data_IF_045385548227
#
_entry.id   IF_045385548227
#
_cell.length_a   1.000
_cell.length_b   1.000
_cell.length_c   1.000
_cell.angle_alpha   90.00
_cell.angle_beta   90.00
_cell.angle_gamma   90.00
#
_symmetry.space_group_name_H-M   'P 1'
#
loop_
_entity.id
_entity.type
_entity.pdbx_description
1 polymer ?
#
# COMPACT_ATOMS: atom_id res chain seq x y z
N UNK A 1 -16.31 -5.92 -9.36
CA UNK A 1 -16.90 -5.73 -7.96
C UNK A 1 -18.96 -6.10 -8.33
N UNK A 2 -19.37 -6.71 -7.38
CA UNK A 2 -21.08 -6.86 -7.13
C UNK A 2 -21.46 -5.04 -6.84
N UNK A 3 -22.57 -5.23 -7.34
CA UNK A 3 -23.09 -3.66 -7.28
C UNK A 3 -23.03 -3.02 -6.06
N UNK A 4 -23.87 -4.29 -4.50
CA UNK A 4 -23.67 -3.63 -3.33
C UNK A 4 -22.01 -3.10 -3.25
N UNK A 5 -21.02 -3.96 -3.25
CA UNK A 5 -19.67 -3.80 -3.04
C UNK A 5 -18.59 -2.45 -3.58
N UNK A 6 -19.38 -2.17 -4.65
CA UNK A 6 -18.95 -0.79 -5.46
C UNK A 6 -19.65 0.34 -4.37
N UNK A 7 -20.55 0.87 -4.01
CA UNK A 7 -21.46 1.32 -3.32
C UNK A 7 -21.00 1.53 -2.00
N UNK A 8 -20.28 0.42 -1.01
CA UNK A 8 -19.87 0.40 0.08
C UNK A 8 -18.19 1.08 -0.55
N UNK A 9 -17.36 0.73 -1.04
CA UNK A 9 -16.12 1.18 -1.50
C UNK A 9 -16.11 3.12 -1.66
N UNK A 10 -17.34 3.24 -2.39
CA UNK A 10 -17.42 5.01 -2.71
C UNK A 10 -17.54 5.13 -1.48
N UNK A 11 -18.38 4.66 -0.55
CA UNK A 11 -18.74 5.81 0.62
C UNK A 11 -17.65 5.50 1.91
N UNK A 12 -16.89 4.42 1.77
CA UNK A 12 -15.62 4.42 2.65
C UNK A 12 -14.46 5.13 2.46
N UNK A 13 -14.30 5.29 1.07
CA UNK A 13 -12.93 6.22 0.13
C UNK A 13 -13.53 7.57 1.25
N UNK A 14 -15.00 8.53 1.50
CA UNK A 14 -15.02 9.58 1.86
C UNK A 14 -15.05 9.75 3.29
N UNK A 15 -15.04 8.46 3.97
CA UNK A 15 -14.86 8.54 5.28
C UNK A 15 -13.44 7.70 5.94
N UNK A 16 -12.43 7.48 5.08
CA UNK A 16 -11.33 6.80 5.61
C UNK A 16 -9.75 7.64 4.86
N UNK A 17 -9.41 8.04 5.21
CA UNK A 17 -7.80 8.70 5.01
C UNK A 17 -7.01 7.51 4.77
N UNK A 18 -6.75 7.60 3.55
CA UNK A 18 -5.71 6.31 2.69
C UNK A 18 -4.18 7.04 2.95
N UNK A 19 -2.90 6.48 3.80
CA UNK A 19 -1.81 6.74 3.84
C UNK A 19 -1.18 7.20 2.65
N UNK A 20 -0.63 8.76 2.71
CA UNK A 20 -0.01 8.96 1.31
C UNK A 20 1.42 8.42 0.68
N UNK A 21 1.72 7.14 1.17
CA UNK A 21 2.74 5.98 1.24
C UNK A 21 1.90 4.64 0.55
N UNK A 22 0.76 4.64 0.31
CA UNK A 22 -0.18 3.27 0.30
C UNK A 22 -0.16 3.23 -1.49
N UNK A 23 0.46 2.39 -2.44
CA UNK A 23 -0.06 2.38 -3.65
C UNK A 23 -0.77 1.26 -4.25
N UNK A 24 -1.06 0.31 -3.59
CA UNK A 24 -2.30 -0.65 -3.54
C UNK A 24 -3.50 0.01 -3.69
N UNK A 25 -4.43 -0.57 -4.38
CA UNK A 25 -5.60 0.01 -4.53
C UNK A 25 -6.04 0.92 -4.35
N UNK A 26 -5.16 2.06 -4.34
CA UNK A 26 -5.54 3.24 -4.83
C UNK A 26 -5.21 4.17 -5.90
N UNK A 27 -6.66 5.17 -6.81
CA UNK A 27 -6.41 5.59 -7.78
C UNK A 27 -5.41 6.20 -7.91
N UNK A 28 -4.78 6.01 -9.25
CA UNK A 28 -3.67 7.12 -9.76
C UNK A 28 -2.49 6.33 -9.14
N UNK A 29 -2.35 5.80 -8.45
CA UNK A 29 -1.10 4.85 -8.31
C UNK A 29 -0.88 3.32 -8.79
N UNK A 30 0.27 3.39 -8.65
CA UNK A 30 0.43 1.99 -9.89
C UNK A 30 1.94 1.80 -8.94
N UNK A 31 1.83 0.10 -9.23
CA UNK A 31 2.93 -0.67 -8.74
C UNK A 31 4.52 0.14 -9.17
N UNK A 32 4.25 0.27 -10.68
CA UNK A 32 5.10 1.05 -11.25
C UNK A 32 5.61 2.56 -10.36
N UNK A 33 5.03 3.12 -10.05
CA UNK A 33 5.44 4.20 -8.98
C UNK A 33 6.48 3.77 -7.71
N UNK A 34 5.83 2.48 -6.93
CA UNK A 34 6.54 2.08 -5.97
C UNK A 34 7.11 1.65 -6.12
N UNK A 35 7.89 0.71 -7.54
CA UNK A 35 9.13 0.27 -7.86
C UNK A 35 9.83 1.11 -8.17
N UNK A 36 9.57 2.44 -8.85
CA UNK A 36 10.55 4.07 -9.12
C UNK A 36 11.05 4.10 -7.92
N UNK A 37 10.12 4.49 -6.89
CA UNK A 37 10.76 4.95 -5.61
C UNK A 37 11.86 3.86 -4.90
N UNK A 38 11.58 2.99 -5.12
CA UNK A 38 12.43 1.89 -4.09
C UNK A 38 13.95 1.90 -4.87
N UNK A 39 13.73 2.08 -6.31
CA UNK A 39 15.09 1.80 -6.78
C UNK A 39 15.58 3.41 -6.58
N UNK A 40 14.96 4.43 -6.87
CA UNK A 40 15.47 5.67 -6.50
C UNK A 40 16.03 5.76 -5.33
N UNK A 41 16.24 5.65 -4.07
CA UNK A 41 16.10 5.31 -2.95
C UNK A 41 17.65 4.25 -2.90
N UNK A 42 17.52 3.26 -3.67
CA UNK A 42 18.60 2.55 -3.59
C UNK A 42 19.88 3.17 -4.42
N UNK A 43 19.84 3.88 -5.53
CA UNK A 43 20.34 4.55 -6.32
C UNK A 43 21.21 5.80 -5.48
N UNK A 44 20.37 6.47 -4.71
CA UNK A 44 20.87 7.48 -4.17
C UNK A 44 21.63 7.12 -2.87
N UNK A 45 21.40 6.17 -2.33
CA UNK A 45 22.29 5.28 -1.20
C UNK A 45 23.82 4.75 -1.94
N UNK A 46 23.69 4.53 -2.86
CA UNK A 46 24.85 3.51 -3.79
C UNK A 46 25.99 5.17 -4.34
N UNK A 47 25.30 5.71 -4.88
CA UNK A 47 25.76 7.30 -5.15
C UNK A 47 26.65 7.76 -4.00
N UNK A 48 26.12 7.81 -2.51
CA UNK A 48 26.73 8.40 -1.53
C UNK A 48 27.81 7.55 -1.13
N UNK A 49 27.94 6.04 -1.55
CA UNK A 49 28.88 4.75 -1.22
C UNK A 49 28.24 4.67 0.38
N UNK A 50 27.19 4.60 0.53
CA UNK A 50 26.55 4.52 2.11
C UNK A 50 25.92 2.77 1.39
N UNK A 51 25.80 2.13 2.37
CA UNK A 51 25.07 0.85 2.50
C UNK A 51 23.22 1.13 2.91
N UNK A 52 22.29 0.75 1.71
CA UNK A 52 21.61 0.45 2.29
C UNK A 52 20.75 -0.81 2.26
N UNK A 53 19.98 -0.91 3.14
CA UNK A 53 19.00 -2.45 3.92
C UNK A 53 17.17 -1.68 3.62
N UNK A 54 17.02 -3.02 3.00
CA UNK A 54 15.53 -2.78 2.84
C UNK A 54 14.99 -4.23 2.85
N UNK A 55 14.10 -3.97 4.31
CA UNK A 55 13.11 -5.03 4.26
C UNK A 55 11.96 -5.13 3.43
N UNK A 56 11.68 -6.38 3.46
CA UNK A 56 10.26 -6.62 3.00
C UNK A 56 9.61 -7.61 3.69
N UNK A 57 8.15 -6.95 3.78
CA UNK A 57 7.37 -7.33 4.81
C UNK A 57 6.28 -7.71 3.72
N UNK A 58 5.92 -8.74 4.26
CA UNK A 58 4.87 -9.49 3.89
C UNK A 58 3.73 -9.99 4.85
N UNK A 59 2.03 -9.59 4.79
CA UNK A 59 1.29 -10.41 5.42
C UNK A 59 0.46 -12.18 4.85
N UNK A 60 0.72 -12.49 5.98
CA UNK A 60 0.18 -14.08 6.16
C UNK A 60 -0.74 -13.90 6.06
N UNK A 61 -2.01 -14.63 4.89
CA UNK A 61 -3.42 -14.63 4.83
C UNK A 61 -3.86 -13.18 5.39
N UNK A 62 -3.49 -12.29 4.63
CA UNK A 62 -4.20 -10.87 5.22
C UNK A 62 -5.72 -10.60 5.60
N UNK A 63 -6.49 -10.71 4.43
CA UNK A 63 -7.70 -10.72 4.56
C UNK A 63 -8.52 -11.53 5.58
N UNK A 64 -8.26 -13.09 5.38
CA UNK A 64 -8.44 -14.14 6.39
C UNK A 64 -7.87 -13.86 8.01
N UNK A 65 -7.16 -13.18 8.30
CA UNK A 65 -6.93 -13.08 9.67
C UNK A 65 -7.37 -11.94 10.70
N UNK A 66 -7.90 -10.80 10.20
CA UNK A 66 -8.42 -10.13 10.53
C UNK A 66 -9.75 -10.26 11.53
N UNK A 67 -9.28 -10.36 12.96
CA UNK A 67 -10.46 -10.50 13.96
C UNK A 67 -11.49 -9.37 13.74
N UNK A 68 -12.82 -10.13 13.12
CA UNK A 68 -13.91 -9.12 13.06
C UNK A 68 -14.62 -8.38 14.19
N UNK A 69 -14.04 -8.72 15.46
CA UNK A 69 -14.39 -7.54 16.33
C UNK A 69 -13.33 -6.45 16.70
N UNK A 70 -12.46 -6.36 15.71
CA UNK A 70 -11.56 -5.03 15.45
C UNK A 70 -12.29 -4.18 14.24
N UNK A 71 -13.51 -4.64 13.25
CA UNK A 71 -13.94 -4.13 12.25
C UNK A 71 -15.15 -3.27 13.45
N UNK A 72 -15.00 -2.20 13.49
CA UNK A 72 -15.81 -1.27 13.97
C UNK A 72 -17.18 -0.88 12.75
#
# INVERSE_FOLDING_TARGET
MKVYERLLDSRLRDMVEIAADQFGFTPERSTIDAIFIARQVMEKYREKNKPCHIAFLDMEKAYDKLPRALLK
#
